data_IF_582627401486
#
_entry.id   IF_582627401486
#
_cell.length_a   1.000
_cell.length_b   1.000
_cell.length_c   1.000
_cell.angle_alpha   90.00
_cell.angle_beta   90.00
_cell.angle_gamma   90.00
#
_symmetry.space_group_name_H-M   'P 1'
#
loop_
_entity.id
_entity.type
_entity.pdbx_description
1 polymer ?
#
# COMPACT_ATOMS: atom_id res chain seq x y z
N UNK A 1 -7.48 -3.84 -18.56
CA UNK A 1 -8.56 -2.62 -19.91
C UNK A 1 -8.41 -1.69 -19.91
N UNK A 2 -8.30 -0.93 -21.00
CA UNK A 2 -8.24 0.41 -21.14
C UNK A 2 -9.44 1.36 -20.69
N UNK A 3 -9.44 2.20 -20.14
CA UNK A 3 -10.60 3.34 -19.26
C UNK A 3 -11.72 3.69 -20.61
N UNK A 4 -10.72 4.06 -21.62
CA UNK A 4 -11.75 4.67 -22.86
C UNK A 4 -13.19 3.51 -23.28
N UNK A 5 -12.66 1.75 -23.13
CA UNK A 5 -13.82 1.30 -23.26
C UNK A 5 -15.06 1.06 -21.92
N UNK A 6 -14.68 1.33 -20.90
CA UNK A 6 -15.67 1.58 -19.70
C UNK A 6 -16.55 2.85 -19.89
N UNK A 7 -16.06 4.07 -20.39
CA UNK A 7 -16.72 5.44 -20.70
C UNK A 7 -17.69 5.27 -21.95
N UNK A 8 -17.06 4.50 -23.34
CA UNK A 8 -17.80 3.86 -24.09
C UNK A 8 -19.13 3.13 -23.84
N UNK A 9 -18.90 2.08 -23.38
CA UNK A 9 -19.71 0.93 -22.68
C UNK A 9 -21.14 1.13 -22.03
N UNK A 10 -20.53 2.42 -20.88
CA UNK A 10 -21.55 2.47 -19.91
C UNK A 10 -22.83 2.63 -20.60
N UNK A 11 -24.04 1.64 -19.93
CA UNK A 11 -25.38 1.92 -20.06
C UNK A 11 -25.38 3.35 -20.33
N UNK A 12 -26.87 3.55 -20.86
CA UNK A 12 -27.27 5.15 -20.24
C UNK A 12 -27.93 5.11 -19.19
N UNK A 13 -28.73 3.87 -18.80
CA UNK A 13 -29.04 4.16 -17.82
C UNK A 13 -28.53 4.44 -16.46
N UNK A 14 -26.88 3.79 -16.31
CA UNK A 14 -26.11 3.71 -15.59
C UNK A 14 -25.53 4.94 -15.53
N UNK A 15 -25.28 6.01 -16.66
CA UNK A 15 -24.74 7.03 -16.99
C UNK A 15 -25.82 8.25 -15.93
N UNK A 16 -26.76 8.26 -16.32
CA UNK A 16 -27.91 9.21 -15.59
C UNK A 16 -27.72 8.83 -14.27
N UNK A 17 -26.92 7.92 -13.73
CA UNK A 17 -27.05 7.86 -11.83
C UNK A 17 -25.82 7.76 -11.68
N UNK A 18 -25.05 8.68 -12.51
CA UNK A 18 -23.58 9.08 -12.16
C UNK A 18 -23.19 10.19 -12.15
N UNK A 19 -21.83 10.98 -11.16
CA UNK A 19 -21.93 12.06 -11.31
C UNK A 19 -20.44 11.81 -11.27
N UNK A 20 -20.12 13.25 -12.23
CA UNK A 20 -18.05 13.57 -12.49
C UNK A 20 -18.32 14.63 -10.86
N UNK A 21 -17.08 13.95 -10.12
CA UNK A 21 -16.52 15.23 -9.35
C UNK A 21 -14.92 14.86 -9.23
N UNK A 22 -14.55 15.89 -9.27
CA UNK A 22 -12.69 16.50 -8.95
C UNK A 22 -12.53 16.62 -7.69
N UNK A 23 -11.10 15.96 -7.44
CA UNK A 23 -10.47 16.23 -5.86
C UNK A 23 -9.17 16.92 -6.74
N UNK A 24 -8.85 17.92 -5.53
CA UNK A 24 -7.68 18.59 -5.53
C UNK A 24 -6.40 18.21 -5.00
N UNK A 25 -5.16 18.16 -5.03
CA UNK A 25 -4.33 17.33 -3.76
C UNK A 25 -4.65 17.55 -2.65
N UNK A 26 -4.27 16.30 -2.00
CA UNK A 26 -5.04 16.64 -0.01
C UNK A 26 -6.62 15.94 0.01
N UNK A 27 -7.28 16.30 -0.80
CA UNK A 27 -8.61 15.95 -0.53
C UNK A 27 -9.18 14.63 -1.08
N UNK A 28 -10.09 14.21 0.75
CA UNK A 28 -10.16 12.89 0.55
C UNK A 28 -11.16 12.27 0.00
N UNK A 29 -11.34 11.09 -0.91
CA UNK A 29 -12.28 10.87 -1.70
C UNK A 29 -13.17 10.26 -0.58
N UNK A 30 -12.50 9.13 -0.26
CA UNK A 30 -13.46 8.67 1.26
C UNK A 30 -12.37 8.36 2.48
N UNK A 31 -13.10 8.27 3.52
CA UNK A 31 -12.48 8.02 4.34
C UNK A 31 -12.42 6.54 5.24
N UNK A 32 -11.60 5.72 5.89
CA UNK A 32 -11.88 4.74 6.54
C UNK A 32 -12.63 5.03 7.58
N UNK A 33 -13.70 3.93 7.86
CA UNK A 33 -14.91 3.67 8.36
C UNK A 33 -15.86 4.63 8.32
N UNK A 34 -16.12 4.96 7.39
CA UNK A 34 -16.97 6.26 6.51
C UNK A 34 -18.06 5.05 5.90
N UNK A 35 -19.21 4.99 5.81
CA UNK A 35 -20.50 4.36 5.11
C UNK A 35 -19.55 3.94 3.61
N UNK A 36 -19.40 2.63 3.03
CA UNK A 36 -19.36 2.10 1.79
C UNK A 36 -20.63 2.70 0.66
N UNK A 37 -21.57 3.38 0.58
CA UNK A 37 -22.46 4.03 0.33
C UNK A 37 -22.12 4.04 -1.45
N UNK A 38 -21.32 4.38 -1.92
CA UNK A 38 -20.86 5.08 -3.13
C UNK A 38 -19.44 3.72 -3.89
N UNK A 39 -19.58 3.54 -4.95
CA UNK A 39 -18.00 3.57 -6.29
C UNK A 39 -17.76 4.80 -7.03
N UNK A 40 -16.22 5.00 -6.65
CA UNK A 40 -15.74 5.94 -7.29
C UNK A 40 -14.73 4.97 -8.91
N UNK A 41 -14.90 5.34 -9.89
CA UNK A 41 -14.49 5.16 -11.37
C UNK A 41 -13.27 6.22 -11.78
N UNK A 42 -11.71 6.75 -10.99
CA UNK A 42 -10.33 7.43 -10.84
C UNK A 42 -11.00 7.42 -12.85
N UNK A 43 -10.88 8.54 -13.47
CA UNK A 43 -10.74 8.99 -14.88
C UNK A 43 -9.65 9.22 -15.04
N UNK A 44 -9.27 10.60 -14.34
CA UNK A 44 -7.87 10.84 -14.12
C UNK A 44 -6.81 11.08 -12.95
N UNK A 45 -5.65 11.03 -12.78
CA UNK A 45 -4.96 11.43 -11.21
C UNK A 45 -4.58 10.37 -11.06
N UNK A 46 -3.85 10.38 -9.56
CA UNK A 46 -3.19 9.56 -9.04
C UNK A 46 -4.03 9.41 -7.62
N UNK A 47 -4.44 8.42 -6.96
CA UNK A 47 -4.52 8.63 -5.38
C UNK A 47 -3.79 7.87 -4.56
N UNK A 48 -3.57 7.88 -3.26
CA UNK A 48 -3.01 7.47 -1.96
C UNK A 48 -3.77 6.91 -1.05
N UNK A 49 -3.64 5.37 -1.06
CA UNK A 49 -4.32 4.24 -0.45
C UNK A 49 -3.72 4.77 1.26
N UNK A 50 -4.54 4.79 2.76
CA UNK A 50 -3.68 4.87 3.57
C UNK A 50 -5.26 4.21 4.70
N UNK A 51 -4.14 4.03 5.94
CA UNK A 51 -5.24 3.72 7.39
C UNK A 51 -4.47 4.69 8.31
N UNK A 52 -5.35 5.27 9.08
CA UNK A 52 -5.47 6.11 9.98
C UNK A 52 -5.38 5.18 11.02
N UNK A 53 -4.64 5.34 12.34
CA UNK A 53 -4.79 4.66 13.75
C UNK A 53 -5.44 5.66 14.60
N UNK A 54 -6.17 4.92 15.60
CA UNK A 54 -6.30 6.15 16.74
C UNK A 54 -5.49 6.89 17.47
N UNK A 55 -4.13 6.42 17.32
CA UNK A 55 -2.95 7.76 17.64
C UNK A 55 -3.15 8.43 16.74
N UNK A 56 -3.39 8.72 15.74
CA UNK A 56 -3.42 9.84 14.35
C UNK A 56 -2.36 9.61 13.39
N UNK A 57 -1.66 8.30 13.48
CA UNK A 57 -0.42 7.81 12.77
C UNK A 57 -1.31 7.53 11.45
N UNK A 58 -0.88 7.61 10.13
CA UNK A 58 -1.32 7.98 9.12
C UNK A 58 -0.14 6.70 8.45
N UNK A 59 -0.42 5.71 7.57
CA UNK A 59 0.25 4.83 7.13
C UNK A 59 -0.03 4.81 5.60
N UNK A 60 0.67 4.76 4.60
CA UNK A 60 0.21 4.80 3.47
C UNK A 60 0.94 3.37 2.89
N UNK A 61 -0.01 2.95 2.20
CA UNK A 61 0.82 1.28 1.73
C UNK A 61 0.12 1.38 0.22
N UNK A 62 -0.70 2.00 0.01
CA UNK A 62 -0.25 1.69 -1.79
C UNK A 62 -0.64 2.98 -2.96
N UNK A 63 -0.96 2.98 -3.67
CA UNK A 63 -1.34 3.86 -4.64
C UNK A 63 -2.75 3.29 -5.69
N UNK A 64 -3.43 4.37 -6.38
CA UNK A 64 -4.10 3.68 -7.11
C UNK A 64 -4.31 4.81 -8.43
N UNK A 65 -3.99 3.93 -9.58
CA UNK A 65 -3.66 4.76 -10.99
C UNK A 65 -4.57 4.68 -11.96
N UNK A 66 -5.18 5.54 -13.28
CA UNK A 66 -6.01 5.52 -14.08
C UNK A 66 -5.91 4.69 -14.92
N UNK A 67 -6.70 3.42 -14.86
CA UNK A 67 -8.26 3.42 -14.25
C UNK A 67 -7.44 2.51 -13.24
N UNK A 68 -8.60 2.73 -12.03
CA UNK A 68 -8.95 2.40 -11.09
C UNK A 68 -10.12 2.32 -10.38
N UNK A 69 -11.00 1.99 -9.47
CA UNK A 69 -11.89 1.60 -8.41
C UNK A 69 -11.38 1.98 -7.45
N UNK A 70 -12.07 3.11 -6.69
CA UNK A 70 -12.50 2.91 -5.19
C UNK A 70 -13.72 2.86 -4.65
N UNK A 71 -14.07 2.02 -3.16
CA UNK A 71 -14.94 1.50 -2.69
C UNK A 71 -15.54 0.30 -3.48
N UNK A 72 -14.97 -0.24 -4.44
CA UNK A 72 -15.22 -1.69 -5.24
C UNK A 72 -15.13 -2.85 -4.19
N UNK A 73 -13.99 -2.67 -3.68
CA UNK A 73 -13.62 -4.29 -2.39
C UNK A 73 -14.77 -3.91 -1.47
N UNK A 74 -15.02 -2.89 -0.77
CA UNK A 74 -16.36 -3.27 0.19
C UNK A 74 -17.68 -3.34 -0.71
N UNK A 75 -17.75 -2.79 -1.61
CA UNK A 75 -19.81 -3.31 -2.28
C UNK A 75 -19.40 -4.74 -2.48
N UNK A 76 -17.92 -4.86 -3.05
CA UNK A 76 -18.52 -6.54 -3.38
C UNK A 76 -18.02 -7.70 -2.18
N UNK A 77 -17.14 -7.25 -1.37
CA UNK A 77 -17.42 -8.11 0.35
C UNK A 77 -18.41 -8.00 1.01
N UNK A 78 -19.20 -7.29 0.54
CA UNK A 78 -20.85 -7.18 1.49
C UNK A 78 -20.21 -6.34 2.73
N UNK A 79 -19.02 -5.62 2.49
CA UNK A 79 -19.09 -4.90 3.73
C UNK A 79 -19.32 -3.39 4.17
N UNK A 80 -19.61 -2.78 4.99
CA UNK A 80 -20.74 -1.52 5.32
C UNK A 80 -19.55 -0.15 5.66
N UNK A 81 -18.47 -0.12 5.42
CA UNK A 81 -17.57 0.45 5.72
C UNK A 81 -16.28 0.30 4.98
N UNK A 82 -15.60 1.60 4.61
CA UNK A 82 -14.45 1.94 3.75
C UNK A 82 -13.13 1.28 4.60
N UNK A 83 -12.71 0.31 4.17
CA UNK A 83 -11.11 -0.47 5.08
C UNK A 83 -10.54 0.28 4.70
N UNK A 84 -10.02 1.46 4.18
CA UNK A 84 -8.88 2.20 4.43
C UNK A 84 -9.18 3.87 3.69
N UNK A 85 -8.25 4.55 4.00
CA UNK A 85 -8.70 6.36 3.68
C UNK A 85 -8.23 6.10 2.06
N UNK A 86 -8.60 7.31 0.82
CA UNK A 86 -8.33 7.16 -0.58
C UNK A 86 -8.33 8.91 -0.75
N UNK A 87 -7.14 9.41 -0.61
CA UNK A 87 -6.99 10.77 -0.84
C UNK A 87 -6.29 11.15 -1.77
N UNK A 88 -6.42 12.48 -2.62
CA UNK A 88 -5.89 12.67 -4.07
C UNK A 88 -4.84 13.03 -4.09
N UNK A 89 -3.34 12.16 -4.95
CA UNK A 89 -2.38 12.53 -5.08
C UNK A 89 -1.87 13.87 -6.08
N UNK A 90 -2.83 13.55 -6.51
CA UNK A 90 -2.66 14.86 -7.89
C UNK A 90 -4.02 15.53 -7.96
N UNK A 91 -4.66 16.29 -9.19
CA UNK A 91 -5.64 16.92 -9.49
C UNK A 91 -6.44 15.71 -9.66
N UNK A 92 -7.50 14.92 -9.38
CA UNK A 92 -8.49 13.68 -9.88
C UNK A 92 -9.82 13.83 -10.37
N UNK A 93 -9.88 13.52 -11.03
CA UNK A 93 -11.24 13.46 -12.06
C UNK A 93 -11.83 11.83 -11.78
N UNK A 94 -13.35 12.38 -11.28
CA UNK A 94 -13.73 10.71 -11.18
C UNK A 94 -14.98 10.55 -11.33
N UNK A 95 -15.98 8.95 -11.56
CA UNK A 95 -17.23 9.43 -12.09
C UNK A 95 -17.91 8.13 -10.76
N UNK A 96 -18.81 9.28 -9.76
CA UNK A 96 -19.26 8.49 -8.46
C UNK A 96 -20.47 8.09 -9.09
N UNK A 97 -21.06 6.29 -8.16
CA UNK A 97 -21.82 5.91 -8.50
C UNK A 97 -21.84 5.62 -7.19
N UNK A 98 -23.75 5.14 -6.43
CA UNK A 98 -24.23 4.32 -6.02
C UNK A 98 -23.50 3.30 -5.88
N UNK A 99 -23.24 2.39 -4.78
CA UNK A 99 -23.45 0.95 -4.75
C UNK A 99 -24.16 0.01 -5.52
N UNK A 100 -25.25 0.43 -5.04
CA UNK A 100 -26.53 -0.31 -6.06
C UNK A 100 -26.87 0.05 -7.59
N UNK A 101 -25.71 1.48 -7.94
CA UNK A 101 -26.20 1.51 -9.75
C UNK A 101 -24.84 0.78 -10.26
N UNK A 102 -23.54 0.76 -9.36
CA UNK A 102 -22.24 -0.08 -9.41
C UNK A 102 -22.63 -1.73 -9.84
N UNK A 103 -23.47 -2.24 -9.04
CA UNK A 103 -23.72 -3.39 -9.00
C UNK A 103 -24.96 -3.88 -9.62
N UNK A 104 -25.35 -3.16 -10.08
CA UNK A 104 -26.52 -2.96 -11.40
C UNK A 104 -25.66 -3.28 -12.51
N UNK A 105 -25.04 -1.97 -12.95
CA UNK A 105 -24.08 -2.25 -13.70
C UNK A 105 -23.13 -3.68 -13.96
N UNK A 106 -22.48 -4.19 -13.38
CA UNK A 106 -22.01 -5.19 -13.14
C UNK A 106 -23.16 -6.88 -13.55
N UNK A 107 -24.13 -6.70 -12.92
CA UNK A 107 -25.05 -7.65 -13.34
C UNK A 107 -25.60 -7.72 -14.88
N UNK A 108 -25.82 -6.36 -15.23
CA UNK A 108 -25.90 -6.20 -16.86
C UNK A 108 -24.96 -6.04 -17.69
N UNK A 109 -24.13 -6.21 -17.65
CA UNK A 109 -23.01 -6.06 -18.77
C UNK A 109 -21.64 -6.90 -17.63
N UNK A 110 -21.44 -8.48 -19.16
CA UNK A 110 -20.31 -9.22 -18.37
C UNK A 110 -18.89 -8.75 -18.74
N UNK A 111 -18.71 -7.64 -19.80
CA UNK A 111 -17.74 -7.49 -19.99
C UNK A 111 -17.15 -6.42 -18.98
N UNK A 112 -17.82 -5.06 -18.24
CA UNK A 112 -17.34 -4.33 -17.52
C UNK A 112 -17.30 -5.59 -16.02
N UNK A 113 -17.95 -5.92 -15.81
CA UNK A 113 -17.85 -7.44 -14.94
C UNK A 113 -16.33 -8.20 -14.45
N UNK A 114 -16.40 -8.59 -15.83
CA UNK A 114 -14.72 -8.84 -15.81
C UNK A 114 -13.65 -8.31 -15.80
N UNK A 115 -13.94 -7.27 -16.16
CA UNK A 115 -12.97 -6.07 -15.83
C UNK A 115 -12.81 -5.92 -14.77
N UNK A 116 -13.73 -5.17 -13.46
CA UNK A 116 -13.81 -5.22 -12.18
C UNK A 116 -12.80 -5.95 -11.47
N UNK A 117 -13.49 -8.03 -11.72
CA UNK A 117 -12.29 -8.43 -11.60
C UNK A 117 -11.04 -8.27 -12.09
N UNK A 118 -11.22 -7.65 -12.95
CA UNK A 118 -9.35 -7.82 -13.71
C UNK A 118 -8.69 -6.85 -13.05
N UNK A 119 -9.47 -5.63 -12.43
CA UNK A 119 -8.68 -4.01 -11.91
C UNK A 119 -8.30 -5.00 -10.07
N UNK A 120 -9.58 -6.08 -9.87
CA UNK A 120 -9.38 -6.41 -8.45
C UNK A 120 -7.87 -6.77 -8.11
N UNK A 121 -7.81 -8.19 -9.01
CA UNK A 121 -6.65 -8.97 -9.22
C UNK A 121 -5.22 -8.13 -9.16
N UNK A 122 -5.71 -7.13 -10.48
CA UNK A 122 -4.11 -6.18 -10.37
C UNK A 122 -4.07 -5.53 -9.06
N UNK A 123 -4.59 -5.30 -8.22
CA UNK A 123 -4.42 -5.05 -6.91
C UNK A 123 -3.78 -5.79 -5.89
N UNK A 124 -4.47 -7.68 -6.38
CA UNK A 124 -4.37 -8.34 -5.13
C UNK A 124 -3.03 -9.29 -5.53
N UNK A 125 -2.62 -9.17 -6.91
CA UNK A 125 -1.65 -9.82 -7.55
C UNK A 125 0.08 -9.35 -7.45
N UNK A 126 0.21 -7.79 -6.98
CA UNK A 126 1.05 -7.29 -6.14
C UNK A 126 1.25 -8.09 -5.29
N UNK A 127 0.51 -7.54 -4.02
CA UNK A 127 0.25 -8.05 -3.09
C UNK A 127 0.58 -9.69 -2.64
N UNK A 128 0.25 -10.55 -3.45
CA UNK A 128 -0.12 -12.41 -3.55
C UNK A 128 1.49 -12.44 -4.39
N UNK A 129 2.10 -12.06 -4.92
CA UNK A 129 3.64 -11.95 -5.09
C UNK A 129 4.76 -11.71 -4.20
N UNK A 130 3.96 -10.15 -3.78
CA UNK A 130 4.75 -9.96 -2.62
C UNK A 130 4.66 -10.46 -1.04
N UNK A 131 3.22 -11.31 -1.24
CA UNK A 131 2.80 -12.37 -0.27
C UNK A 131 3.33 -13.53 -0.25
N UNK A 132 3.71 -13.95 -1.12
CA UNK A 132 5.02 -14.67 -1.49
C UNK A 132 6.47 -14.10 -0.54
N UNK A 133 6.49 -13.25 -0.76
CA UNK A 133 8.00 -12.44 -0.23
C UNK A 133 7.81 -11.56 1.26
N UNK A 134 6.41 -11.12 1.86
CA UNK A 134 6.56 -10.19 2.36
C UNK A 134 5.57 -10.70 4.07
N UNK A 135 4.54 -11.88 3.47
CA UNK A 135 4.05 -13.13 4.89
C UNK A 135 4.88 -13.63 5.03
N UNK A 136 5.91 -13.99 3.98
CA UNK A 136 6.80 -15.35 4.85
C UNK A 136 8.53 -14.81 4.59
N UNK A 137 8.77 -13.41 5.28
CA UNK A 137 10.01 -13.05 5.79
C UNK A 137 9.43 -12.67 6.96
N UNK A 138 10.54 -13.65 7.76
CA UNK A 138 10.32 -12.64 8.95
C UNK A 138 10.68 -11.64 9.06
N UNK A 139 9.81 -10.73 10.55
CA UNK A 139 10.30 -9.25 10.85
C UNK A 139 11.67 -9.20 10.97
N UNK A 140 12.59 -10.29 10.91
CA UNK A 140 13.88 -9.89 10.75
C UNK A 140 14.43 -9.25 9.49
N UNK A 141 13.71 -9.72 8.43
CA UNK A 141 14.18 -10.04 7.08
C UNK A 141 14.11 -8.55 6.52
N UNK A 142 12.48 -7.91 6.77
CA UNK A 142 12.30 -6.65 6.87
C UNK A 142 13.22 -5.61 7.54
N UNK A 143 13.60 -6.16 8.68
CA UNK A 143 14.73 -5.02 9.21
C UNK A 143 16.25 -5.13 8.66
N UNK A 144 16.25 -6.35 8.25
CA UNK A 144 17.86 -6.72 7.08
C UNK A 144 17.67 -5.83 6.05
N UNK A 145 16.49 -5.66 5.26
CA UNK A 145 16.75 -5.15 3.67
C UNK A 145 16.18 -3.98 4.42
N UNK A 146 15.82 -3.25 4.95
CA UNK A 146 15.73 -1.99 5.78
C UNK A 146 17.53 -1.44 6.20
N UNK A 147 17.87 -2.33 6.72
CA UNK A 147 19.37 -1.86 6.91
C UNK A 147 20.35 -1.94 5.84
N UNK A 148 20.26 -2.84 4.95
CA UNK A 148 20.47 -2.70 3.88
C UNK A 148 20.24 -1.37 3.08
N UNK A 149 19.06 -1.11 2.50
CA UNK A 149 18.49 -0.04 2.01
C UNK A 149 19.30 1.79 3.05
N UNK A 150 19.74 1.02 3.98
CA UNK A 150 20.21 2.62 4.64
C UNK A 150 21.48 2.55 4.20
N UNK A 151 22.54 1.56 4.40
CA UNK A 151 23.70 1.47 4.04
C UNK A 151 23.88 1.60 2.83
N UNK A 152 22.84 1.73 1.75
CA UNK A 152 23.15 1.43 -0.01
C UNK A 152 25.00 1.45 0.02
N UNK A 153 25.51 2.21 -0.96
CA UNK A 153 26.50 2.61 -1.57
C UNK A 153 27.33 3.34 -0.64
N UNK A 154 27.35 3.55 0.68
CA UNK A 154 27.99 4.39 1.67
C UNK A 154 29.37 3.31 2.04
N UNK A 155 30.48 4.03 1.39
CA UNK A 155 31.93 2.84 1.88
C UNK A 155 32.47 4.13 3.21
N UNK A 156 32.04 2.91 4.15
CA UNK A 156 32.84 3.93 5.61
C UNK A 156 33.29 2.42 6.66
N UNK A 157 34.59 2.92 6.96
CA UNK A 157 34.84 2.07 8.41
C UNK A 157 33.93 1.68 9.11
N UNK A 158 32.87 2.54 9.44
CA UNK A 158 31.91 2.02 11.16
C UNK A 158 30.45 3.19 10.20
N UNK A 159 29.57 2.46 10.06
CA UNK A 159 28.64 2.90 9.88
C UNK A 159 27.35 2.73 11.06
N UNK A 160 27.08 4.02 11.50
CA UNK A 160 25.99 4.56 12.36
C UNK A 160 24.81 4.67 11.67
N UNK A 161 23.90 3.54 12.38
CA UNK A 161 22.34 4.10 12.25
C UNK A 161 21.60 5.07 13.02
N UNK A 162 21.33 6.36 12.40
CA UNK A 162 20.97 7.18 13.43
C UNK A 162 19.26 7.24 13.68
N UNK A 163 18.88 6.63 13.11
CA UNK A 163 16.97 6.18 13.41
C UNK A 163 16.38 5.52 14.10
N UNK A 164 16.04 6.05 14.90
CA UNK A 164 15.07 5.36 16.02
C UNK A 164 14.71 4.24 15.63
N UNK A 165 14.22 3.33 17.12
CA UNK A 165 13.55 1.92 17.26
C UNK A 165 12.29 2.32 16.70
N UNK A 166 11.13 3.59 17.07
CA UNK A 166 10.13 3.59 16.97
C UNK A 166 10.36 4.16 15.24
N UNK A 167 10.50 4.54 14.82
CA UNK A 167 11.17 5.16 13.26
C UNK A 167 11.11 4.06 12.74
N UNK A 168 12.13 3.00 12.84
CA UNK A 168 12.19 1.88 12.48
C UNK A 168 11.19 0.77 11.84
N UNK A 169 10.17 0.61 12.98
CA UNK A 169 8.97 -0.12 13.41
C UNK A 169 7.99 0.69 12.47
N UNK A 170 8.06 1.78 12.12
CA UNK A 170 6.96 2.28 11.71
C UNK A 170 7.35 2.90 9.93
N UNK A 171 8.60 2.36 9.86
CA UNK A 171 9.20 2.16 8.60
C UNK A 171 8.87 0.61 8.22
N UNK A 172 8.96 -0.27 8.05
CA UNK A 172 9.01 -1.57 7.98
C UNK A 172 7.58 -2.41 8.75
N UNK A 173 6.90 -1.48 9.07
CA UNK A 173 5.22 -2.24 9.14
C UNK A 173 5.23 -2.95 10.82
N UNK A 174 5.85 -2.90 11.44
CA UNK A 174 5.67 -3.77 12.60
C UNK A 174 5.75 -2.94 14.38
N UNK A 175 5.60 -3.64 15.16
CA UNK A 175 5.91 -3.50 16.51
C UNK A 175 7.50 -2.81 16.95
N UNK A 176 7.79 -1.68 17.77
CA UNK A 176 9.12 -1.24 18.33
C UNK A 176 9.29 -2.99 19.23
N UNK A 177 8.67 -4.07 19.77
CA UNK A 177 8.82 -5.10 20.55
C UNK A 177 9.58 -5.85 19.59
N UNK A 178 9.10 -5.84 18.25
CA UNK A 178 9.53 -6.92 17.10
C UNK A 178 10.41 -6.06 16.90
N UNK A 179 10.85 -5.25 16.25
CA UNK A 179 11.94 -4.59 15.94
C UNK A 179 13.46 -4.88 16.99
N UNK A 180 13.24 -4.75 18.16
CA UNK A 180 14.09 -4.97 19.38
C UNK A 180 14.89 -6.50 19.27
N UNK A 181 13.38 -7.26 19.20
CA UNK A 181 13.94 -8.66 19.06
C UNK A 181 14.46 -9.31 17.78
N UNK A 182 14.04 -8.47 16.78
CA UNK A 182 15.17 -8.53 15.63
C UNK A 182 16.70 -7.96 15.77
N UNK A 183 17.00 -6.68 16.52
CA UNK A 183 17.86 -6.25 16.24
C UNK A 183 18.87 -7.39 17.06
N UNK A 184 18.24 -7.70 18.13
CA UNK A 184 18.90 -8.95 19.10
C UNK A 184 19.38 -10.43 18.43
N UNK A 185 18.50 -11.03 17.27
CA UNK A 185 18.63 -11.91 16.40
C UNK A 185 19.74 -11.84 15.61
N UNK A 186 20.16 -10.47 14.93
CA UNK A 186 20.77 -9.59 14.00
C UNK A 186 22.20 -9.71 14.70
N UNK A 187 22.38 -9.17 16.15
CA UNK A 187 23.55 -8.49 16.83
C UNK A 187 23.95 -10.63 17.04
N UNK A 188 23.50 -10.97 17.74
CA UNK A 188 23.15 -12.65 18.10
C UNK A 188 24.24 -13.27 17.20
N UNK A 189 23.63 -13.44 15.53
CA UNK A 189 24.30 -13.42 14.65
C UNK A 189 25.11 -12.90 14.24
N UNK A 190 26.20 -12.07 14.72
CA UNK A 190 26.89 -11.22 14.15
C UNK A 190 27.00 -10.33 13.02
N UNK A 191 25.89 -9.98 12.43
CA UNK A 191 25.42 -9.05 11.48
C UNK A 191 25.66 -7.62 11.65
N UNK A 192 25.19 -7.30 13.23
CA UNK A 192 25.04 -6.00 13.22
C UNK A 192 25.78 -5.62 15.01
N UNK A 193 26.26 -4.71 15.50
CA UNK A 193 26.99 -3.82 16.77
C UNK A 193 25.39 -3.26 17.24
N UNK A 194 25.93 -3.14 18.90
CA UNK A 194 25.00 -2.16 19.27
C UNK A 194 26.23 -1.12 19.75
N UNK A 195 26.48 0.68 19.71
CA UNK A 195 27.02 1.14 20.28
C UNK A 195 26.18 2.50 20.77
N UNK A 196 26.03 2.48 22.53
CA UNK A 196 25.20 3.70 23.11
C UNK A 196 23.69 3.34 22.75
N UNK A 197 23.68 2.05 22.17
CA UNK A 197 22.21 1.83 22.13
C UNK A 197 21.69 1.84 20.20
N UNK A 198 22.52 2.55 19.36
CA UNK A 198 22.59 2.57 18.17
C UNK A 198 23.09 1.54 17.25
N UNK A 199 22.55 1.05 16.49
CA UNK A 199 22.74 -0.06 15.43
C UNK A 199 24.19 0.33 14.72
N UNK A 200 25.17 -0.17 15.00
CA UNK A 200 26.49 0.02 14.32
C UNK A 200 27.06 -1.23 13.50
N UNK A 201 27.44 -0.78 12.19
CA UNK A 201 28.33 -1.94 11.10
C UNK A 201 29.58 -1.73 10.67
N UNK A 202 30.66 -2.53 11.49
CA UNK A 202 31.87 -2.44 10.99
C UNK A 202 32.19 -3.25 9.35
N UNK A 203 33.35 -3.05 8.87
CA UNK A 203 33.28 -3.20 7.25
C UNK A 203 33.21 -4.86 6.87
N UNK A 204 33.19 -5.53 7.70
CA UNK A 204 33.12 -6.94 7.66
C UNK A 204 31.71 -7.36 7.70
N UNK A 205 31.10 -6.58 8.33
CA UNK A 205 29.46 -6.75 9.02
C UNK A 205 28.68 -6.13 7.79
N UNK A 206 29.30 -4.92 7.29
CA UNK A 206 28.60 -4.56 6.22
C UNK A 206 28.45 -5.44 4.65
N UNK A 207 29.61 -6.10 4.75
CA UNK A 207 30.10 -6.90 3.64
C UNK A 207 28.98 -8.37 3.58
N UNK A 208 28.98 -8.96 4.89
CA UNK A 208 28.36 -10.24 5.28
C UNK A 208 26.72 -9.75 5.64
N UNK A 209 26.53 -9.04 5.44
CA UNK A 209 24.85 -7.81 5.73
C UNK A 209 24.26 -8.25 4.41
N UNK A 210 25.55 -7.49 3.59
CA UNK A 210 25.10 -7.56 1.96
C UNK A 210 24.87 -8.75 1.14
N UNK A 211 26.26 -9.98 1.84
CA UNK A 211 26.10 -11.54 0.86
C UNK A 211 24.96 -12.38 1.83
N UNK A 212 24.42 -12.44 2.73
CA UNK A 212 23.59 -12.62 3.35
C UNK A 212 22.15 -12.87 2.64
N UNK A 213 22.08 -11.56 1.99
CA UNK A 213 20.41 -11.55 1.07
C UNK A 213 20.82 -12.01 -0.19
N UNK A 214 22.11 -12.45 -0.63
CA UNK A 214 22.26 -12.25 -2.19
C UNK A 214 22.48 -14.17 -2.02
N UNK A 215 21.95 -14.76 -1.59
CA UNK A 215 22.03 -16.59 -1.10
C UNK A 215 20.60 -16.61 -1.17
N UNK A 216 19.72 -16.28 -1.45
CA UNK A 216 17.98 -16.74 -1.27
C UNK A 216 17.16 -15.88 -2.65
#
# INVERSE_FOLDING_TARGET
MKLQYILDHMPADIKRQTTHKVYLPGESIVRKGEEAKHVYLLTKGETRVSNEFASGQRYTFGSLDVPDLIGDLEVLAGQQLYAASNEASSTCEVIAMRAETFLQWMRIDNDFAVAVAQLLAAKMYPTSNEAGRVKFLPSLDRLHGYLLKRLGDIETDLFILHTSRQQIADDIGTSVKTVNRGVVKLKEAGLISLLHGKITMNKEQQQLLKDTLAEE
#
